data_IF_525361866672
#
_entry.id   IF_525361866672
#
_cell.length_a   1.000
_cell.length_b   1.000
_cell.length_c   1.000
_cell.angle_alpha   90.00
_cell.angle_beta   90.00
_cell.angle_gamma   90.00
#
_symmetry.space_group_name_H-M   'P 1'
#
loop_
_entity.id
_entity.type
_entity.pdbx_description
1 polymer ?
#
# COMPACT_ATOMS: atom_id res chain seq x y z
N UNK A 1 26.21 11.00 3.68
CA UNK A 1 25.32 9.60 4.03
C UNK A 1 24.11 8.97 3.29
N UNK A 2 24.04 8.23 2.00
CA UNK A 2 24.98 8.64 0.96
C UNK A 2 23.80 8.16 -0.06
N UNK A 3 23.46 8.44 -1.28
CA UNK A 3 22.81 8.25 -2.28
C UNK A 3 23.52 6.96 -2.74
N UNK A 4 24.20 6.28 -2.67
CA UNK A 4 24.35 4.88 -2.57
C UNK A 4 23.37 4.32 -1.90
N UNK A 5 23.10 4.46 -0.81
CA UNK A 5 22.45 3.15 0.09
C UNK A 5 21.15 3.05 -0.61
N UNK A 6 20.37 4.52 -0.93
CA UNK A 6 19.33 4.42 -1.72
C UNK A 6 19.33 3.67 -2.60
N UNK A 7 20.18 4.17 -3.52
CA UNK A 7 19.86 2.97 -5.21
C UNK A 7 20.44 1.85 -4.79
N UNK A 8 21.15 1.26 -3.96
CA UNK A 8 21.40 -0.27 -3.90
C UNK A 8 19.53 -0.79 -3.00
N UNK A 9 19.23 -0.24 -2.36
CA UNK A 9 17.71 -0.15 -1.95
C UNK A 9 16.92 -0.79 -3.08
N UNK A 10 16.75 0.40 -4.15
CA UNK A 10 15.82 0.31 -4.89
C UNK A 10 16.05 -0.92 -5.62
N UNK A 11 17.70 -1.25 -6.48
CA UNK A 11 18.01 -2.10 -7.10
C UNK A 11 17.55 -3.35 -6.43
N UNK A 12 17.18 -3.92 -5.14
CA UNK A 12 16.92 -4.86 -4.38
C UNK A 12 15.54 -5.43 -4.52
N UNK A 13 14.79 -4.41 -4.84
CA UNK A 13 13.44 -4.72 -4.27
C UNK A 13 13.05 -5.04 -5.79
N UNK A 14 12.55 -5.97 -5.10
CA UNK A 14 11.33 -6.63 -6.24
C UNK A 14 9.58 -6.02 -6.64
N UNK A 15 9.73 -5.73 -7.59
CA UNK A 15 8.65 -5.05 -8.16
C UNK A 15 7.03 -5.90 -8.42
N UNK A 16 5.95 -5.49 -7.72
CA UNK A 16 5.44 -4.26 -7.39
C UNK A 16 6.22 -4.25 -5.76
N UNK A 17 6.84 -2.56 -5.26
CA UNK A 17 6.65 -2.72 -3.70
C UNK A 17 6.88 -0.85 -3.94
N UNK A 18 6.37 -0.49 -2.40
CA UNK A 18 5.80 0.89 -1.84
C UNK A 18 7.07 1.22 -1.14
N UNK A 19 7.85 2.52 -1.89
CA UNK A 19 9.10 3.15 -1.04
C UNK A 19 8.95 4.76 -0.27
N UNK A 20 9.47 4.63 0.81
CA UNK A 20 9.75 5.97 1.10
C UNK A 20 10.81 6.47 0.36
N UNK A 21 10.53 7.73 -0.70
CA UNK A 21 11.94 7.91 -0.98
C UNK A 21 12.19 9.78 -0.58
N UNK A 22 12.68 10.22 0.06
CA UNK A 22 13.67 11.78 0.41
C UNK A 22 14.99 11.91 -0.74
N UNK A 23 14.67 13.30 -0.85
CA UNK A 23 15.76 13.55 -2.36
C UNK A 23 15.16 15.09 -2.41
N UNK A 24 16.08 15.44 -3.28
CA UNK A 24 16.18 16.69 -4.13
C UNK A 24 15.64 16.49 -5.72
N UNK A 25 14.96 17.36 -6.03
CA UNK A 25 13.68 17.15 -7.23
C UNK A 25 14.87 18.14 -8.49
N UNK A 26 15.43 17.56 -9.77
CA UNK A 26 15.53 17.79 -10.98
C UNK A 26 14.72 18.57 -11.63
N UNK A 27 15.09 19.13 -12.93
CA UNK A 27 14.61 19.24 -13.98
C UNK A 27 15.37 18.64 -14.84
N UNK A 28 15.05 17.34 -16.15
CA UNK A 28 15.66 16.93 -17.05
C UNK A 28 15.64 17.43 -18.44
N UNK A 29 16.76 18.24 -18.39
CA UNK A 29 17.00 18.87 -20.04
C UNK A 29 17.05 18.18 -21.32
N UNK A 30 17.13 17.03 -20.85
CA UNK A 30 17.48 16.16 -22.10
C UNK A 30 15.95 15.17 -22.60
N UNK A 31 15.34 15.37 -21.21
CA UNK A 31 13.65 14.84 -21.61
C UNK A 31 13.05 15.48 -22.48
N UNK A 32 12.15 14.90 -23.64
CA UNK A 32 10.95 15.88 -24.23
C UNK A 32 10.33 16.56 -23.28
N UNK A 33 10.01 17.72 -23.26
CA UNK A 33 8.48 18.33 -22.32
C UNK A 33 8.75 18.40 -20.45
N UNK A 34 8.33 18.82 -19.69
CA UNK A 34 8.83 18.86 -18.43
C UNK A 34 8.94 17.26 -17.38
N UNK A 35 10.10 17.48 -17.69
CA UNK A 35 10.12 15.95 -16.85
C UNK A 35 10.91 16.43 -15.60
N UNK A 36 10.48 16.23 -14.64
CA UNK A 36 10.79 16.27 -13.07
C UNK A 36 11.43 14.62 -12.81
N UNK A 37 13.06 15.12 -12.69
CA UNK A 37 13.38 13.36 -11.72
C UNK A 37 13.72 14.17 -10.25
N UNK A 38 13.15 13.11 -9.89
CA UNK A 38 13.69 12.50 -8.12
C UNK A 38 15.18 12.29 -8.31
N UNK A 39 16.13 12.60 -7.14
CA UNK A 39 17.46 12.31 -6.79
C UNK A 39 17.41 11.77 -5.45
N UNK A 40 17.15 10.08 -4.65
CA UNK A 40 17.00 9.88 -3.93
C UNK A 40 18.34 10.18 -3.04
N UNK A 41 18.21 10.85 -1.86
CA UNK A 41 18.57 10.93 -0.43
C UNK A 41 19.21 9.79 0.25
N UNK A 42 17.40 9.57 0.95
CA UNK A 42 17.46 8.10 1.45
C UNK A 42 16.15 7.34 1.05
N UNK A 43 16.00 6.62 1.01
CA UNK A 43 14.68 5.05 0.63
C UNK A 43 14.78 3.95 1.65
N UNK A 44 13.25 3.84 1.80
CA UNK A 44 13.11 3.10 2.48
C UNK A 44 11.99 2.00 1.71
N UNK A 45 12.05 0.90 2.40
CA UNK A 45 10.47 0.07 2.02
C UNK A 45 9.41 0.58 2.82
N UNK A 46 8.34 0.93 2.38
CA UNK A 46 7.25 1.38 3.35
C UNK A 46 5.61 0.37 3.32
N UNK A 47 5.31 0.05 4.04
CA UNK A 47 4.16 -1.36 4.34
C UNK A 47 2.67 -0.23 3.59
N UNK A 48 1.86 -0.92 3.02
CA UNK A 48 0.48 -0.59 2.75
C UNK A 48 -0.14 0.69 3.68
N UNK A 49 0.25 0.44 5.30
CA UNK A 49 -0.34 1.09 6.01
C UNK A 49 0.17 2.96 6.03
N UNK A 50 1.11 2.41 5.58
CA UNK A 50 2.27 3.71 5.95
C UNK A 50 2.27 4.41 4.84
N UNK A 51 1.70 3.91 3.09
CA UNK A 51 1.68 4.28 2.04
C UNK A 51 0.00 5.09 2.13
N UNK A 52 -1.22 4.11 3.19
CA UNK A 52 -2.28 5.17 3.44
C UNK A 52 -2.69 6.07 4.11
N UNK A 53 -1.80 6.14 5.21
CA UNK A 53 -1.26 7.23 6.14
C UNK A 53 -0.80 8.52 5.15
N UNK A 54 0.49 8.09 4.90
CA UNK A 54 0.21 9.53 3.77
C UNK A 54 -0.49 9.82 3.18
N UNK A 55 -1.39 9.16 2.13
CA UNK A 55 -2.17 9.61 1.31
C UNK A 55 -2.93 10.50 2.35
N UNK A 56 -3.82 10.04 3.28
CA UNK A 56 -4.92 10.50 4.22
C UNK A 56 -3.98 12.35 4.62
N UNK A 57 -2.81 12.10 5.17
CA UNK A 57 -2.26 13.19 5.45
C UNK A 57 -1.71 14.31 4.36
N UNK A 58 -1.42 13.93 3.27
CA UNK A 58 -1.13 14.40 2.26
C UNK A 58 -2.35 15.12 1.73
N UNK A 59 -3.77 14.42 2.03
CA UNK A 59 -4.86 15.22 1.15
C UNK A 59 -5.46 16.05 2.35
N UNK A 60 -5.29 15.97 3.47
CA UNK A 60 -5.45 16.88 4.71
C UNK A 60 -4.61 18.33 4.60
N UNK A 61 -3.03 18.12 4.46
CA UNK A 61 -2.32 19.20 4.81
C UNK A 61 -2.41 20.16 3.30
N UNK A 62 -3.13 19.46 2.23
CA UNK A 62 -3.47 20.19 1.24
C UNK A 62 -4.65 21.23 1.02
N UNK A 63 -5.62 20.21 1.80
CA UNK A 63 -6.65 21.01 1.42
C UNK A 63 -6.55 22.25 2.77
N UNK A 64 -5.75 21.80 3.86
CA UNK A 64 -5.88 22.84 4.70
C UNK A 64 -5.45 24.14 4.08
N UNK A 65 -4.32 24.00 3.34
CA UNK A 65 -3.36 24.86 2.36
C UNK A 65 -4.86 25.34 1.11
N UNK A 66 -5.27 24.40 0.68
CA UNK A 66 -6.41 25.33 -0.09
C UNK A 66 -7.40 26.31 0.39
N UNK A 67 -7.60 25.74 1.55
CA UNK A 67 -8.60 26.55 2.74
C UNK A 67 -7.95 27.95 3.50
N UNK A 68 -6.82 27.96 3.28
CA UNK A 68 -6.03 29.00 3.82
C UNK A 68 -6.07 30.06 2.23
N UNK A 69 -6.51 29.46 0.93
CA UNK A 69 -5.95 30.61 -0.46
C UNK A 69 -7.22 31.44 0.14
N UNK A 70 -7.35 32.68 -0.71
CA UNK A 70 -8.40 33.70 -0.60
C UNK A 70 -10.23 32.83 -0.83
N UNK A 71 -11.00 33.30 -0.40
CA UNK A 71 -12.25 32.70 -0.74
C UNK A 71 -12.43 32.40 -2.27
N UNK A 72 -12.60 31.76 -2.64
CA UNK A 72 -13.16 31.70 -4.42
C UNK A 72 -14.17 30.54 -4.65
N UNK A 73 -15.01 30.61 -5.36
CA UNK A 73 -16.02 29.64 -5.37
C UNK A 73 -15.20 28.25 -5.50
N UNK A 74 -14.43 28.41 -6.74
CA UNK A 74 -13.58 26.61 -7.21
C UNK A 74 -12.71 26.87 -6.05
N UNK A 75 -12.33 27.16 -5.11
CA UNK A 75 -11.47 26.58 -3.96
C UNK A 75 -12.30 26.31 -2.65
N UNK A 76 -13.51 26.88 -3.01
CA UNK A 76 -14.64 26.07 -1.86
C UNK A 76 -15.29 24.72 -2.33
N UNK A 77 -15.28 24.79 -3.47
CA UNK A 77 -15.79 23.71 -4.54
C UNK A 77 -14.95 22.08 -3.84
N UNK A 78 -13.62 22.55 -4.51
CA UNK A 78 -12.60 21.29 -4.21
C UNK A 78 -12.52 21.10 -2.90
N UNK A 79 -12.34 22.11 -1.57
CA UNK A 79 -12.44 21.96 -0.45
C UNK A 79 -13.35 20.92 -0.15
N UNK A 80 -14.70 20.80 -0.12
CA UNK A 80 -15.68 20.37 0.27
C UNK A 80 -15.23 19.23 -0.43
N UNK A 81 -15.05 18.80 -1.78
CA UNK A 81 -15.03 17.44 -2.51
C UNK A 81 -13.96 16.75 -1.84
N UNK A 82 -12.87 16.99 -1.54
CA UNK A 82 -11.48 16.58 -0.62
C UNK A 82 -12.15 16.04 0.80
N UNK A 83 -12.68 17.19 1.61
CA UNK A 83 -13.76 16.73 3.04
C UNK A 83 -14.53 15.47 2.57
N UNK A 84 -15.13 15.16 2.24
CA UNK A 84 -16.39 14.36 1.64
C UNK A 84 -15.95 12.69 1.53
N UNK A 85 -14.29 13.33 0.83
CA UNK A 85 -13.34 11.99 0.39
C UNK A 85 -12.84 11.20 1.22
N UNK A 86 -12.39 12.37 2.16
CA UNK A 86 -11.30 11.88 3.19
C UNK A 86 -12.13 11.12 4.12
N UNK A 87 -13.68 11.69 4.59
CA UNK A 87 -14.75 11.20 5.25
C UNK A 87 -14.94 9.38 5.18
N UNK A 88 -14.81 9.12 3.99
CA UNK A 88 -15.36 8.08 3.49
C UNK A 88 -14.18 7.31 3.69
N UNK A 89 -12.53 7.40 3.21
CA UNK A 89 -11.87 7.03 3.88
C UNK A 89 -11.26 6.29 5.19
N UNK A 90 -11.57 7.37 5.43
CA UNK A 90 -10.88 7.14 7.07
C UNK A 90 -11.84 6.19 7.59
N UNK A 91 -12.78 5.92 7.72
CA UNK A 91 -14.16 4.79 8.31
C UNK A 91 -13.54 3.15 7.90
N UNK A 92 -12.80 3.16 6.83
CA UNK A 92 -11.85 1.84 6.66
C UNK A 92 -10.63 1.79 7.83
N UNK A 93 -10.50 0.97 8.44
CA UNK A 93 -9.83 0.47 9.61
C UNK A 93 -8.51 0.80 8.91
N UNK A 94 -7.56 1.33 8.62
CA UNK A 94 -6.22 1.57 8.83
C UNK A 94 -5.03 0.50 9.06
N UNK A 95 -4.87 -0.53 8.39
CA UNK A 95 -4.12 -1.59 8.52
C UNK A 95 -4.87 -2.37 9.25
N UNK A 96 -5.60 -3.66 8.59
CA UNK A 96 -5.86 -4.98 8.95
C UNK A 96 -4.80 -5.69 9.37
N UNK A 97 -4.19 -6.54 10.52
CA UNK A 97 -3.35 -6.72 11.36
C UNK A 97 -1.74 -6.63 10.59
N UNK A 98 -0.88 -6.07 10.47
CA UNK A 98 0.37 -6.17 10.51
C UNK A 98 0.69 -6.88 11.17
N UNK A 99 1.17 -7.91 10.96
CA UNK A 99 1.65 -9.21 12.07
C UNK A 99 1.64 -10.42 11.68
N UNK A 100 2.22 -10.97 12.60
CA UNK A 100 2.72 -12.81 11.82
C UNK A 100 2.16 -13.51 11.54
N UNK A 101 1.00 -13.38 11.93
CA UNK A 101 -0.39 -14.06 10.87
C UNK A 101 -0.59 -13.94 9.54
N UNK A 102 -0.74 -12.71 9.65
CA UNK A 102 -0.62 -12.20 7.89
C UNK A 102 0.55 -12.30 6.91
N UNK A 103 1.45 -12.32 7.80
CA UNK A 103 3.04 -13.08 6.49
C UNK A 103 2.67 -14.89 6.83
N UNK A 104 2.72 -15.62 7.64
CA UNK A 104 2.21 -17.04 7.46
C UNK A 104 1.28 -17.11 6.92
N UNK A 105 -0.02 -16.35 6.71
CA UNK A 105 -1.32 -16.86 5.67
C UNK A 105 -0.72 -16.28 4.25
N UNK A 106 0.00 -15.71 3.93
CA UNK A 106 0.61 -15.31 2.65
C UNK A 106 1.27 -15.87 2.18
N UNK A 107 2.80 -16.52 3.20
CA UNK A 107 3.52 -17.61 2.99
C UNK A 107 2.84 -18.90 2.73
N UNK A 108 1.69 -19.37 3.46
CA UNK A 108 1.22 -20.73 3.13
C UNK A 108 0.41 -20.25 1.75
N UNK A 109 -0.10 -19.38 0.89
CA UNK A 109 -0.35 -18.68 -0.06
C UNK A 109 0.48 -19.52 -1.27
N UNK A 110 1.66 -18.55 -1.30
CA UNK A 110 3.00 -18.08 -2.14
C UNK A 110 3.16 -19.62 -1.93
N UNK A 111 3.78 -20.56 -1.22
CA UNK A 111 4.05 -22.22 -0.99
C UNK A 111 3.59 -22.84 -1.28
N UNK A 112 1.58 -22.70 -1.48
CA UNK A 112 0.96 -23.51 -1.90
C UNK A 112 0.27 -23.20 -3.23
N UNK A 113 0.68 -22.37 -3.75
CA UNK A 113 -0.18 -21.90 -5.11
C UNK A 113 0.55 -22.60 -6.29
N UNK A 114 -0.72 -23.34 -6.67
CA UNK A 114 -0.73 -24.14 -8.07
C UNK A 114 -1.25 -23.35 -9.11
N UNK A 115 -1.31 -23.42 -10.44
CA UNK A 115 -2.40 -22.98 -11.16
C UNK A 115 -3.45 -22.56 -10.87
N UNK A 116 -4.33 -22.57 -9.78
CA UNK A 116 -5.65 -22.73 -9.69
C UNK A 116 -5.43 -21.39 -8.53
N UNK A 117 -4.10 -21.36 -7.51
CA UNK A 117 -4.12 -21.03 -6.10
C UNK A 117 -4.41 -21.60 -5.04
N UNK A 118 -5.08 -21.53 -4.10
CA UNK A 118 -4.50 -22.57 -3.03
C UNK A 118 -6.37 -22.04 -2.06
N UNK A 119 -7.11 -22.92 -2.29
CA UNK A 119 -8.38 -23.28 -1.50
C UNK A 119 -8.51 -22.98 -0.03
N UNK A 120 -9.47 -22.13 0.57
CA UNK A 120 -9.77 -21.29 1.50
C UNK A 120 -9.34 -21.82 2.19
N UNK A 121 -10.25 -23.09 2.54
CA UNK A 121 -9.98 -24.15 4.02
C UNK A 121 -9.04 -24.81 4.08
N UNK A 122 -8.45 -25.33 3.09
CA UNK A 122 -6.68 -25.57 2.65
C UNK A 122 -5.71 -24.18 3.56
N UNK A 123 -5.75 -23.00 3.37
CA UNK A 123 -5.04 -22.05 3.89
C UNK A 123 -5.24 -22.11 5.48
N UNK A 124 -6.92 -22.26 5.89
CA UNK A 124 -7.31 -22.24 7.69
C UNK A 124 -7.35 -23.67 8.21
N UNK A 125 -7.22 -24.77 7.12
CA UNK A 125 -6.26 -26.06 8.01
C UNK A 125 -4.76 -26.38 8.11
N UNK A 126 -3.89 -25.36 7.11
CA UNK A 126 -2.71 -25.01 7.24
C UNK A 126 -1.89 -24.34 8.26
N UNK A 127 -2.94 -23.24 8.60
CA UNK A 127 -2.79 -22.53 9.75
C UNK A 127 -3.15 -22.60 11.09
N UNK A 128 -3.63 -23.67 11.00
CA UNK A 128 -4.39 -24.80 11.82
C UNK A 128 -3.17 -25.13 13.06
N UNK A 129 -3.01 -26.25 11.56
CA UNK A 129 -1.45 -27.00 12.22
C UNK A 129 -0.59 -25.84 12.32
N UNK A 130 -0.12 -24.69 11.96
CA UNK A 130 0.61 -24.27 12.15
C UNK A 130 0.84 -23.50 13.83
N UNK A 131 -0.42 -23.88 14.58
CA UNK A 131 -1.22 -23.11 15.67
C UNK A 131 -1.74 -21.73 15.42
N UNK A 132 -2.04 -20.91 14.24
CA UNK A 132 -2.70 -20.28 14.97
C UNK A 132 -4.09 -20.48 14.61
N UNK A 133 -4.58 -19.34 15.05
CA UNK A 133 -6.45 -19.63 15.23
C UNK A 133 -7.53 -19.17 13.98
N UNK A 134 -8.77 -19.64 13.58
CA UNK A 134 -9.46 -19.22 12.26
C UNK A 134 -9.40 -18.05 12.44
N UNK A 135 -10.09 -17.38 13.54
CA UNK A 135 -10.68 -15.88 12.91
C UNK A 135 -9.51 -14.68 12.62
N UNK A 136 -7.95 -14.58 13.08
CA UNK A 136 -7.11 -14.10 12.69
C UNK A 136 -6.82 -14.71 11.46
N UNK A 137 -7.07 -16.05 10.89
CA UNK A 137 -6.71 -16.18 9.81
C UNK A 137 -7.26 -15.77 8.77
N UNK A 138 -8.77 -15.83 8.72
CA UNK A 138 -9.28 -14.88 7.72
C UNK A 138 -9.91 -13.96 7.69
N UNK A 139 -9.46 -12.79 8.40
CA UNK A 139 -9.04 -11.41 8.95
C UNK A 139 -7.40 -11.48 7.79
N UNK A 140 -6.77 -12.03 8.12
CA UNK A 140 -5.82 -11.88 7.48
C UNK A 140 -6.12 -12.31 6.10
N UNK A 141 -6.73 -13.28 5.13
CA UNK A 141 -7.20 -13.89 4.15
C UNK A 141 -8.03 -12.41 3.60
N UNK A 142 -9.06 -12.02 4.45
CA UNK A 142 -10.06 -11.08 4.23
C UNK A 142 -9.11 -9.62 3.76
N UNK A 143 -7.51 -9.43 4.35
CA UNK A 143 -6.92 -8.44 4.39
C UNK A 143 -6.29 -8.18 2.91
N UNK A 144 -5.39 -9.57 2.87
CA UNK A 144 -4.42 -9.76 1.37
C UNK A 144 -5.40 -9.35 0.46
N UNK A 145 -6.87 -9.88 0.44
CA UNK A 145 -7.80 -9.48 -0.40
C UNK A 145 -8.09 -7.69 -0.85
N UNK A 146 -8.35 -7.25 0.06
CA UNK A 146 -8.63 -5.79 0.31
C UNK A 146 -7.26 -5.24 -0.17
N UNK A 147 -6.05 -5.70 0.45
CA UNK A 147 -4.54 -4.73 -0.32
C UNK A 147 -4.19 -5.43 -1.24
N UNK A 148 -4.63 -5.47 -2.10
CA UNK A 148 -4.37 -6.25 -3.41
C UNK A 148 -3.17 -7.01 -3.15
N UNK A 149 -2.79 -8.07 -2.35
CA UNK A 149 -1.36 -8.53 -2.31
C UNK A 149 -2.13 -10.22 -2.64
N UNK A 150 -3.27 -10.48 -3.07
CA UNK A 150 -4.31 -11.39 -3.05
C UNK A 150 -5.08 -11.44 -4.13
N UNK A 151 -5.54 -12.02 -5.07
CA UNK A 151 -7.14 -12.45 -6.22
C UNK A 151 -7.84 -13.69 -5.84
N UNK A 152 -8.52 -13.46 -6.16
CA UNK A 152 -9.95 -15.11 -5.83
C UNK A 152 -10.26 -15.03 -7.61
N UNK A 153 -8.97 -15.91 -8.02
CA UNK A 153 -9.64 -16.37 -9.41
C UNK A 153 -10.67 -17.09 -9.48
N UNK A 154 -10.96 -17.97 -8.71
CA UNK A 154 -12.74 -18.40 -8.77
C UNK A 154 -12.83 -18.79 -7.08
N UNK A 155 -14.40 -18.67 -7.06
CA UNK A 155 -14.69 -18.59 -5.49
C UNK A 155 -13.98 -19.35 -4.71
N UNK A 156 -13.85 -19.20 -3.53
CA UNK A 156 -13.07 -20.29 -2.78
C UNK A 156 -11.63 -20.42 -2.82
N UNK A 157 -10.95 -19.45 -3.87
CA UNK A 157 -9.44 -19.70 -4.12
C UNK A 157 -8.89 -18.36 -3.93
N UNK A 158 -7.56 -18.52 -3.75
CA UNK A 158 -6.76 -17.54 -3.59
C UNK A 158 -5.66 -17.25 -4.51
N UNK A 159 -5.06 -16.68 -5.18
CA UNK A 159 -3.59 -16.34 -5.67
C UNK A 159 -3.15 -15.03 -4.97
N UNK A 160 -1.46 -15.53 -4.90
CA UNK A 160 -1.15 -14.32 -4.60
C UNK A 160 -1.11 -13.21 -6.19
N UNK A 161 -0.64 -12.31 -6.10
CA UNK A 161 -0.73 -11.47 -6.99
C UNK A 161 0.99 -11.59 -8.11
#
# INVERSE_FOLDING_TARGET
RDAADAADILRSLAPPAFVAVTGSLRFDPRLPGTHLVVIPEACRVADRGERDRWLLRTADLTLSRVESLPASPRAEEVALMVEQAIAVVADAPLGAPEGPVREAVFDLIAAGSGPRGVAVDAIVARARDAGYAEGPVRDAIRSLLEDDDCYTPTPGYIKPL
#
